data_IF_625046516443
#
_entry.id   IF_625046516443
#
_cell.length_a   1.000
_cell.length_b   1.000
_cell.length_c   1.000
_cell.angle_alpha   90.00
_cell.angle_beta   90.00
_cell.angle_gamma   90.00
#
_symmetry.space_group_name_H-M   'P 1'
#
loop_
_entity.id
_entity.type
_entity.pdbx_description
1 polymer ?
#
# COMPACT_ATOMS: atom_id res chain seq x y z
N UNK A 1 -9.79 40.75 27.23
CA UNK A 1 -9.17 40.38 27.62
C UNK A 1 -8.49 40.30 29.10
N UNK A 2 -9.08 40.70 30.48
CA UNK A 2 -9.28 39.65 31.74
C UNK A 2 -9.15 38.37 31.93
N UNK A 3 -9.75 37.84 31.53
CA UNK A 3 -10.22 36.68 31.17
C UNK A 3 -8.93 35.34 30.82
N UNK A 4 -8.33 35.98 29.62
CA UNK A 4 -7.27 35.38 28.75
C UNK A 4 -5.99 35.31 29.86
N UNK A 5 -5.97 36.58 31.05
CA UNK A 5 -4.73 36.53 31.38
C UNK A 5 -4.80 35.77 32.99
N UNK A 6 -6.06 35.97 33.67
CA UNK A 6 -6.69 34.63 34.39
C UNK A 6 -6.03 33.38 34.17
N UNK A 7 -6.97 33.11 32.76
CA UNK A 7 -6.33 31.42 32.28
C UNK A 7 -5.09 31.21 32.39
N UNK A 8 -4.49 32.20 31.93
CA UNK A 8 -2.81 31.53 31.52
C UNK A 8 -2.18 31.27 32.77
N UNK A 9 -2.87 31.31 33.91
CA UNK A 9 -1.93 31.56 35.56
C UNK A 9 -3.26 29.89 36.21
N UNK A 10 -4.09 29.66 35.69
CA UNK A 10 -5.17 28.36 36.64
C UNK A 10 -4.15 27.47 35.59
N UNK A 11 -3.83 26.10 36.67
CA UNK A 11 -3.61 25.03 36.58
C UNK A 11 -4.69 24.30 35.64
N UNK A 12 -6.24 24.14 36.26
CA UNK A 12 -7.15 23.84 35.14
C UNK A 12 -8.43 24.11 35.01
N UNK A 13 -9.03 24.26 33.97
CA UNK A 13 -10.62 25.08 33.87
C UNK A 13 -11.48 23.91 33.30
N UNK A 14 -12.84 24.29 33.40
CA UNK A 14 -14.01 23.57 33.51
C UNK A 14 -14.32 24.20 31.73
N UNK A 15 -15.01 23.51 30.78
CA UNK A 15 -15.27 24.72 29.71
C UNK A 15 -16.99 23.97 29.75
N UNK A 16 -18.02 24.47 29.00
CA UNK A 16 -19.31 24.30 28.72
C UNK A 16 -19.44 24.79 27.30
N UNK A 17 -19.60 24.37 26.65
CA UNK A 17 -20.15 24.51 25.27
C UNK A 17 -20.54 23.42 24.23
N UNK A 18 -20.82 23.60 23.06
CA UNK A 18 -21.47 22.99 21.91
C UNK A 18 -20.03 22.37 21.08
N UNK A 19 -20.04 21.04 21.24
CA UNK A 19 -18.84 20.33 20.19
C UNK A 19 -19.21 20.29 18.69
N UNK A 20 -18.50 20.70 17.63
CA UNK A 20 -18.54 20.84 16.76
C UNK A 20 -17.53 20.38 15.49
N UNK A 21 -17.56 20.06 14.60
CA UNK A 21 -16.48 19.85 13.51
C UNK A 21 -15.89 21.56 13.03
N UNK A 22 -14.90 21.53 12.98
CA UNK A 22 -14.53 23.19 12.40
C UNK A 22 -13.92 23.02 10.93
N UNK A 23 -14.67 23.69 10.33
CA UNK A 23 -14.18 23.63 9.22
C UNK A 23 -13.00 24.00 8.23
N UNK A 24 -12.30 24.58 9.06
CA UNK A 24 -11.08 24.59 8.86
C UNK A 24 -9.93 23.57 8.94
N UNK A 25 -10.14 23.52 10.12
CA UNK A 25 -9.06 22.30 10.57
C UNK A 25 -9.60 20.42 10.27
N UNK A 26 -11.14 20.67 9.78
CA UNK A 26 -11.47 19.48 10.17
C UNK A 26 -11.28 18.44 11.04
N UNK A 27 -11.32 19.00 12.21
CA UNK A 27 -11.11 18.68 14.05
C UNK A 27 -12.38 19.18 14.86
N UNK A 28 -12.71 18.23 15.67
CA UNK A 28 -13.65 18.10 16.72
C UNK A 28 -13.02 19.30 17.75
N UNK A 29 -13.63 20.59 17.69
CA UNK A 29 -13.86 21.87 18.34
C UNK A 29 -14.58 21.63 19.34
N UNK A 30 -14.78 22.84 20.35
CA UNK A 30 -15.80 23.26 21.60
C UNK A 30 -15.49 24.54 21.54
N UNK A 31 -16.96 24.49 21.27
CA UNK A 31 -17.21 26.09 21.13
C UNK A 31 -17.76 26.58 22.55
N UNK A 32 -16.49 27.00 23.54
CA UNK A 32 -17.33 27.54 24.65
C UNK A 32 -17.84 28.89 25.31
N UNK A 33 -19.14 28.31 25.92
CA UNK A 33 -19.80 29.65 26.31
C UNK A 33 -19.50 29.79 27.51
N UNK A 34 -19.37 29.15 28.23
CA UNK A 34 -18.59 29.16 30.10
C UNK A 34 -16.92 28.34 30.11
N UNK A 35 -16.61 29.52 30.70
CA UNK A 35 -15.04 29.21 30.95
C UNK A 35 -14.91 29.51 32.82
N UNK A 36 -15.11 28.34 33.55
CA UNK A 36 -14.31 28.58 35.00
C UNK A 36 -13.27 27.57 35.30
N UNK A 37 -12.27 28.04 36.64
CA UNK A 37 -11.51 27.64 37.27
C UNK A 37 -12.12 26.80 37.76
N UNK A 38 -10.94 25.54 37.42
CA UNK A 38 -11.51 24.11 38.16
C UNK A 38 -10.26 23.27 39.12
N UNK A 39 -9.95 22.63 40.49
CA UNK A 39 -9.05 22.31 40.45
C UNK A 39 -8.66 21.12 39.51
N UNK A 40 -7.37 20.76 39.00
CA UNK A 40 -6.96 19.58 38.29
C UNK A 40 -7.45 18.05 38.91
N UNK A 41 -8.07 17.39 37.51
CA UNK A 41 -8.52 16.07 38.27
C UNK A 41 -7.09 15.53 38.64
N UNK A 42 -7.27 14.35 39.38
CA UNK A 42 -6.36 13.98 40.07
C UNK A 42 -5.90 12.97 39.09
N UNK A 43 -4.45 12.87 38.86
CA UNK A 43 -3.43 12.08 37.88
C UNK A 43 -3.61 10.63 38.50
N UNK A 44 -4.20 9.49 37.76
CA UNK A 44 -3.93 8.38 37.46
C UNK A 44 -3.06 8.37 36.71
N UNK A 45 -1.83 7.66 37.53
CA UNK A 45 -0.37 7.09 37.97
C UNK A 45 -0.38 5.92 37.58
N UNK A 46 -0.55 4.74 36.13
CA UNK A 46 -0.37 3.35 36.27
C UNK A 46 0.75 3.21 36.83
N UNK A 47 0.50 1.88 37.35
CA UNK A 47 1.67 1.43 38.04
C UNK A 47 2.14 -0.21 37.45
N UNK A 48 3.59 -0.72 37.11
CA UNK A 48 3.57 -2.20 37.12
C UNK A 48 3.94 -2.33 38.74
N UNK A 49 2.75 -3.49 38.77
CA UNK A 49 3.13 -4.52 40.24
C UNK A 49 3.59 -5.69 39.94
N UNK A 50 4.39 -5.97 38.89
CA UNK A 50 4.80 -7.50 38.95
C UNK A 50 5.95 -7.58 39.04
N UNK A 51 6.37 -8.55 40.17
CA UNK A 51 6.95 -9.09 40.69
C UNK A 51 8.48 -8.94 40.09
N UNK A 52 8.78 -9.54 38.89
CA UNK A 52 9.81 -9.98 37.92
C UNK A 52 9.22 -8.74 36.44
N UNK A 53 10.16 -7.84 36.89
CA UNK A 53 9.84 -6.68 35.38
C UNK A 53 9.90 -7.11 34.01
N UNK A 54 9.89 -6.51 33.38
CA UNK A 54 9.81 -7.19 31.46
C UNK A 54 10.64 -5.66 31.33
N UNK A 55 11.33 -6.35 30.49
CA UNK A 55 13.09 -5.92 29.29
C UNK A 55 11.96 -5.09 28.59
N UNK A 56 11.43 -4.09 28.09
CA UNK A 56 10.97 -3.64 27.11
C UNK A 56 12.00 -3.78 25.71
N UNK A 57 11.96 -4.55 24.77
CA UNK A 57 12.49 -4.71 23.74
C UNK A 57 12.47 -3.63 22.08
N UNK A 58 10.97 -3.41 22.44
CA UNK A 58 10.32 -2.90 21.10
C UNK A 58 9.59 -1.45 21.73
N UNK A 59 10.22 -0.27 21.24
CA UNK A 59 9.74 0.99 21.84
C UNK A 59 10.08 2.46 20.81
N UNK A 60 9.14 2.89 20.68
CA UNK A 60 9.38 4.13 19.69
C UNK A 60 9.42 5.32 20.31
N UNK A 61 9.57 6.21 20.46
CA UNK A 61 9.57 7.89 21.07
C UNK A 61 9.35 8.48 20.11
N UNK A 62 8.92 9.85 20.43
CA UNK A 62 8.70 11.10 19.46
C UNK A 62 9.07 10.95 18.30
N UNK A 63 10.28 10.43 18.07
CA UNK A 63 11.35 10.54 16.58
C UNK A 63 10.78 9.54 15.74
N UNK A 64 9.69 8.71 16.12
CA UNK A 64 8.88 7.86 14.98
C UNK A 64 7.41 8.92 14.85
N UNK A 65 7.64 9.56 13.84
CA UNK A 65 6.69 10.47 13.72
C UNK A 65 5.46 9.91 13.32
N UNK A 66 4.08 10.16 13.65
CA UNK A 66 2.95 10.17 13.59
C UNK A 66 2.92 8.70 14.53
N UNK A 67 3.84 7.97 15.07
CA UNK A 67 3.04 7.10 15.79
C UNK A 67 3.52 6.90 17.34
N UNK A 68 4.53 7.85 17.51
CA UNK A 68 5.25 7.97 19.16
C UNK A 68 4.63 9.32 19.64
N UNK A 69 4.30 9.67 20.47
CA UNK A 69 4.33 11.07 21.05
C UNK A 69 4.83 11.34 22.33
N UNK A 70 5.79 10.50 23.17
CA UNK A 70 6.55 10.43 24.35
C UNK A 70 8.46 10.07 24.24
N UNK A 71 8.77 11.34 24.89
CA UNK A 71 10.17 11.76 24.70
C UNK A 71 10.70 10.43 25.38
N UNK A 72 12.20 10.41 24.55
CA UNK A 72 13.22 9.23 25.54
C UNK A 72 13.36 9.40 26.92
N UNK A 73 13.66 10.35 27.18
CA UNK A 73 13.95 10.70 28.53
C UNK A 73 13.04 10.59 29.63
N UNK A 74 11.51 10.68 29.10
CA UNK A 74 10.10 10.61 30.15
C UNK A 74 9.86 8.55 30.08
N UNK A 75 9.88 8.44 28.56
CA UNK A 75 10.24 7.11 28.40
C UNK A 75 10.98 6.10 29.53
N UNK A 76 12.62 6.29 29.83
CA UNK A 76 13.65 6.01 30.35
C UNK A 76 12.81 6.19 31.76
N UNK A 77 12.98 7.50 32.08
CA UNK A 77 12.37 7.96 33.52
C UNK A 77 11.14 7.06 34.01
N UNK A 78 10.19 6.88 33.22
CA UNK A 78 9.01 6.39 33.75
C UNK A 78 9.59 4.46 33.98
N UNK A 79 10.27 4.04 32.72
CA UNK A 79 10.78 2.58 33.13
C UNK A 79 11.51 2.84 34.53
N UNK A 80 12.50 3.12 35.02
CA UNK A 80 13.28 3.76 36.08
C UNK A 80 12.30 3.50 37.22
N UNK A 81 11.37 4.36 36.99
CA UNK A 81 10.23 4.60 38.36
C UNK A 81 9.25 3.07 38.47
N UNK A 82 9.27 2.32 37.76
CA UNK A 82 8.61 1.24 37.97
C UNK A 82 9.67 -0.29 37.93
N UNK A 83 10.78 0.38 38.25
CA UNK A 83 11.95 -0.99 38.46
C UNK A 83 12.39 -1.29 37.45
N UNK A 84 12.19 -1.30 36.20
CA UNK A 84 13.00 -2.04 35.53
C UNK A 84 14.18 -1.57 35.03
N UNK A 85 15.16 -2.27 34.51
CA UNK A 85 16.99 -2.49 34.87
C UNK A 85 16.98 -2.13 33.35
N UNK A 86 16.30 -2.20 32.13
CA UNK A 86 16.48 -2.13 30.58
C UNK A 86 15.39 -1.81 30.17
N UNK A 87 15.60 -1.27 29.24
CA UNK A 87 14.70 -0.55 27.97
C UNK A 87 15.47 -0.09 26.84
N UNK A 88 15.13 -0.91 25.47
CA UNK A 88 15.38 -0.62 24.40
C UNK A 88 14.77 0.68 23.38
N UNK A 89 15.20 1.40 22.26
CA UNK A 89 14.80 2.26 21.98
C UNK A 89 14.90 1.87 20.05
N UNK A 90 13.73 2.02 19.61
CA UNK A 90 13.62 0.96 18.47
C UNK A 90 12.75 2.27 17.56
N UNK A 91 13.37 2.98 17.33
CA UNK A 91 12.33 4.34 16.60
C UNK A 91 12.17 3.59 15.18
N UNK A 92 11.66 4.35 14.25
CA UNK A 92 10.83 3.89 13.13
C UNK A 92 12.15 4.48 11.75
N UNK A 93 13.27 3.59 11.56
CA UNK A 93 14.29 3.96 10.59
C UNK A 93 15.04 5.36 11.25
N UNK A 94 15.11 5.74 12.00
CA UNK A 94 15.66 6.61 12.92
C UNK A 94 16.34 6.51 14.10
N UNK A 95 17.33 7.33 14.19
CA UNK A 95 18.26 7.09 16.02
C UNK A 95 18.12 8.19 16.51
N UNK A 96 17.72 9.31 16.25
CA UNK A 96 18.09 10.50 16.62
C UNK A 96 17.57 10.62 18.27
N UNK A 97 16.63 9.66 19.02
CA UNK A 97 16.66 9.66 20.36
C UNK A 97 17.95 9.40 21.50
N UNK A 98 18.89 8.91 20.45
CA UNK A 98 19.66 7.83 20.92
C UNK A 98 20.86 9.29 21.53
N UNK A 99 21.00 10.43 21.36
CA UNK A 99 21.65 11.78 22.24
C UNK A 99 21.29 11.97 23.25
N UNK A 100 19.63 11.88 23.78
CA UNK A 100 18.66 12.35 24.47
C UNK A 100 19.01 11.31 25.43
N UNK A 101 19.02 9.96 25.69
CA UNK A 101 19.05 9.01 26.31
C UNK A 101 20.85 8.79 26.86
N UNK A 102 21.17 9.07 26.09
CA UNK A 102 22.69 9.22 26.14
C UNK A 102 23.06 9.89 27.75
N UNK A 103 22.07 11.63 27.50
CA UNK A 103 22.67 12.96 28.09
C UNK A 103 22.02 12.71 29.11
N UNK A 104 20.69 11.94 29.68
CA UNK A 104 20.45 11.17 30.62
C UNK A 104 20.81 10.38 31.60
N UNK A 105 21.46 9.54 31.19
CA UNK A 105 22.08 8.39 31.76
C UNK A 105 23.34 8.18 31.55
N UNK A 106 24.18 8.99 30.56
CA UNK A 106 25.31 8.78 30.42
C UNK A 106 25.89 7.06 30.11
N UNK A 107 27.23 7.22 29.82
CA UNK A 107 27.74 5.75 29.44
C UNK A 107 27.26 4.58 30.20
N UNK A 108 27.67 4.66 31.39
CA UNK A 108 27.79 3.54 32.57
C UNK A 108 26.79 3.87 33.63
N UNK A 109 25.69 3.72 33.12
CA UNK A 109 24.52 4.17 34.20
C UNK A 109 24.13 2.65 35.37
N UNK A 110 24.34 2.35 35.85
CA UNK A 110 24.04 1.22 37.38
C UNK A 110 22.86 0.53 37.18
N UNK A 111 21.92 1.32 37.02
CA UNK A 111 20.38 1.76 37.97
C UNK A 111 19.31 1.35 36.27
N UNK A 112 20.05 1.68 34.89
CA UNK A 112 19.36 1.43 33.89
C UNK A 112 20.30 1.43 32.56
N UNK A 113 19.96 0.18 31.69
CA UNK A 113 20.78 -0.10 30.63
C UNK A 113 19.69 0.33 29.51
N UNK A 114 19.87 1.21 28.60
CA UNK A 114 19.93 1.52 27.20
C UNK A 114 19.84 0.69 26.18
N UNK A 115 19.60 -0.29 25.34
CA UNK A 115 19.89 -0.95 24.12
C UNK A 115 18.92 0.11 23.24
N UNK A 116 20.22 0.23 22.63
CA UNK A 116 19.83 1.11 21.15
C UNK A 116 19.91 0.22 19.97
N UNK A 117 18.84 0.28 19.31
CA UNK A 117 18.62 -0.13 18.20
C UNK A 117 17.41 0.51 17.11
N UNK A 118 17.19 -0.15 16.07
CA UNK A 118 16.12 0.67 15.31
C UNK A 118 15.25 0.01 14.43
N UNK A 119 14.10 0.27 14.06
CA UNK A 119 13.00 -0.73 13.42
C UNK A 119 13.57 -0.33 12.02
N UNK A 120 14.18 -1.14 11.42
CA UNK A 120 15.03 -1.17 10.11
C UNK A 120 13.49 -1.41 8.76
N UNK A 121 13.52 -0.72 8.01
CA UNK A 121 12.87 -1.40 6.63
C UNK A 121 13.40 -2.20 5.92
N UNK A 122 13.47 -3.86 5.50
CA UNK A 122 14.06 -4.08 4.84
C UNK A 122 13.32 -4.10 3.49
N UNK A 123 13.73 -3.28 2.43
CA UNK A 123 13.65 -3.52 1.41
C UNK A 123 14.16 -4.40 0.12
N UNK A 124 13.19 -4.57 -0.53
CA UNK A 124 13.80 -5.43 -1.56
C UNK A 124 14.49 -4.94 -2.16
N UNK A 125 15.82 -4.67 -3.09
CA UNK A 125 16.42 -3.95 -4.06
C UNK A 125 15.74 -3.38 -5.58
N UNK A 126 14.59 -4.62 -5.60
CA UNK A 126 13.38 -4.84 -6.60
C UNK A 126 12.76 -5.47 -6.67
N UNK A 127 11.53 -4.64 -7.05
CA UNK A 127 10.49 -5.75 -7.55
C UNK A 127 10.31 -6.50 -8.26
N UNK A 128 10.19 -8.07 -8.21
CA UNK A 128 10.11 -8.85 -8.84
C UNK A 128 8.94 -8.36 -10.47
N UNK A 129 9.34 -8.56 -11.53
CA UNK A 129 8.67 -8.41 -12.79
C UNK A 129 8.04 -9.39 -13.19
N UNK A 130 8.01 -10.58 -12.59
CA UNK A 130 7.66 -12.38 -12.71
C UNK A 130 7.25 -12.81 -11.46
N UNK A 131 6.31 -13.12 -11.56
CA UNK A 131 5.82 -14.30 -10.36
C UNK A 131 5.33 -15.49 -10.82
N UNK A 132 5.85 -17.06 -10.07
CA UNK A 132 5.03 -17.88 -10.17
C UNK A 132 6.11 -18.60 -11.68
N UNK A 133 7.24 -18.38 -12.48
CA UNK A 133 7.65 -18.40 -13.68
C UNK A 133 8.00 -20.12 -13.30
N UNK A 134 7.11 -20.78 -14.61
CA UNK A 134 7.32 -22.21 -14.83
C UNK A 134 7.68 -22.62 -15.83
N UNK A 135 9.11 -22.27 -16.45
CA UNK A 135 10.18 -21.93 -17.60
C UNK A 135 9.79 -21.75 -19.24
N UNK A 136 8.01 -20.99 -19.13
CA UNK A 136 7.78 -20.85 -20.35
C UNK A 136 8.59 -20.10 -21.08
N UNK A 137 8.56 -20.88 -22.40
CA UNK A 137 9.63 -19.69 -23.77
C UNK A 137 8.26 -18.48 -24.24
N UNK A 138 9.14 -17.70 -23.99
CA UNK A 138 8.32 -16.16 -24.13
C UNK A 138 7.94 -16.37 -25.66
N UNK A 139 8.61 -16.75 -26.62
CA UNK A 139 7.67 -16.81 -28.06
C UNK A 139 6.79 -17.74 -27.95
N UNK A 140 6.42 -18.40 -27.27
CA UNK A 140 5.56 -19.81 -27.54
C UNK A 140 4.34 -19.37 -27.01
N UNK A 141 4.55 -18.96 -25.72
CA UNK A 141 3.43 -18.48 -24.73
C UNK A 141 2.28 -17.65 -24.98
N UNK A 142 1.49 -18.27 -24.67
CA UNK A 142 0.09 -17.22 -24.75
C UNK A 142 -0.20 -16.42 -23.58
N UNK A 143 -0.49 -15.36 -23.75
CA UNK A 143 -0.46 -14.18 -23.01
C UNK A 143 -2.14 -14.04 -22.73
N UNK A 144 -2.33 -13.88 -20.98
CA UNK A 144 -3.85 -12.89 -21.17
C UNK A 144 -3.51 -11.58 -20.76
N UNK A 145 -3.59 -10.40 -21.10
CA UNK A 145 -2.94 -9.00 -21.00
C UNK A 145 -4.48 -8.40 -20.78
N UNK A 146 -4.71 -8.38 -18.92
CA UNK A 146 -5.73 -8.20 -18.29
C UNK A 146 -5.99 -6.62 -17.49
N UNK A 147 -6.91 -5.84 -17.52
CA UNK A 147 -7.33 -4.81 -16.54
C UNK A 147 -8.51 -4.82 -15.68
N UNK A 148 -8.47 -4.75 -14.69
CA UNK A 148 -10.01 -4.46 -13.53
C UNK A 148 -10.27 -2.91 -13.13
N UNK A 149 -11.52 -2.84 -13.44
CA UNK A 149 -12.14 -1.77 -12.52
C UNK A 149 -12.86 -1.91 -11.39
N UNK A 150 -12.30 -1.39 -10.07
CA UNK A 150 -12.71 -1.63 -8.92
C UNK A 150 -14.17 -0.44 -8.33
N UNK A 151 -14.29 -0.73 -7.20
CA UNK A 151 -14.83 0.12 -5.92
C UNK A 151 -13.87 1.50 -5.41
N UNK A 152 -12.79 0.29 -5.55
CA UNK A 152 -11.61 1.02 -4.96
C UNK A 152 -10.31 0.39 -4.83
N UNK A 153 -9.72 0.79 -4.10
CA UNK A 153 -8.11 0.16 -3.93
C UNK A 153 -8.15 -1.08 -2.69
N UNK A 154 -9.04 -1.33 -2.03
CA UNK A 154 -8.67 -2.17 -0.51
C UNK A 154 -8.97 -3.66 -1.33
N UNK A 155 -7.91 -4.62 -1.67
CA UNK A 155 -8.22 -6.12 -2.31
C UNK A 155 -9.11 -6.71 -1.56
N UNK A 156 -9.50 -6.42 0.05
CA UNK A 156 -10.12 -7.23 1.31
C UNK A 156 -11.67 -6.49 1.18
N UNK A 157 -11.96 -5.06 1.29
CA UNK A 157 -13.25 -4.91 1.20
C UNK A 157 -13.71 -4.01 -0.07
N UNK A 158 -13.24 -3.98 -1.16
CA UNK A 158 -13.38 -3.29 -2.41
C UNK A 158 -13.76 -4.49 -3.92
N UNK A 159 -15.28 -3.62 -4.53
CA UNK A 159 -15.41 -5.09 -5.63
C UNK A 159 -15.03 -4.41 -6.57
N UNK A 160 -14.56 -5.91 -7.80
CA UNK A 160 -15.04 -5.44 -9.48
C UNK A 160 -15.90 -4.86 -9.46
N UNK A 161 -15.78 -4.33 -10.45
CA UNK A 161 -17.04 -3.49 -11.65
C UNK A 161 -16.86 -3.42 -12.81
N UNK A 162 -15.87 -4.23 -13.22
CA UNK A 162 -15.38 -4.75 -14.98
C UNK A 162 -14.14 -5.28 -14.96
N UNK A 163 -14.30 -6.51 -16.01
CA UNK A 163 -13.04 -7.30 -16.17
C UNK A 163 -12.72 -7.21 -17.50
N UNK A 164 -11.71 -6.31 -18.10
CA UNK A 164 -10.80 -6.70 -19.37
C UNK A 164 -9.70 -7.26 -19.63
N UNK A 165 -9.94 -8.42 -20.77
CA UNK A 165 -8.87 -9.21 -20.83
C UNK A 165 -8.50 -9.39 -21.99
N UNK A 166 -8.03 -9.96 -23.12
CA UNK A 166 -7.32 -9.89 -24.07
C UNK A 166 -6.13 -11.25 -24.05
N UNK A 167 -6.58 -11.80 -24.84
CA UNK A 167 -5.63 -12.95 -25.21
C UNK A 167 -4.56 -12.70 -26.17
N UNK A 168 -3.45 -13.15 -26.42
CA UNK A 168 -2.25 -12.27 -27.39
C UNK A 168 -1.36 -13.49 -27.13
N UNK A 169 -1.00 -13.91 -28.85
CA UNK A 169 -0.73 -14.88 -29.26
C UNK A 169 0.38 -13.97 -30.35
N UNK A 170 1.90 -15.17 -30.52
CA UNK A 170 2.72 -13.90 -31.26
C UNK A 170 2.72 -12.34 -31.64
N UNK A 171 2.27 -11.98 -30.14
CA UNK A 171 1.84 -10.33 -30.77
C UNK A 171 0.51 -9.85 -31.19
N UNK A 172 -0.07 -10.65 -31.97
CA UNK A 172 -1.34 -10.78 -31.82
C UNK A 172 -2.43 -10.88 -31.21
N UNK A 173 -3.70 -10.04 -31.17
CA UNK A 173 -4.79 -10.10 -29.99
C UNK A 173 -5.63 -11.70 -30.74
N UNK A 174 -6.00 -12.59 -30.14
CA UNK A 174 -6.84 -14.05 -30.70
C UNK A 174 -7.85 -14.17 -30.05
N UNK A 175 -8.08 -13.37 -28.45
CA UNK A 175 -9.67 -13.52 -28.20
C UNK A 175 -9.80 -12.00 -27.11
N UNK A 176 -10.53 -11.82 -27.18
CA UNK A 176 -10.94 -11.00 -26.04
C UNK A 176 -12.77 -11.31 -25.09
N UNK A 177 -12.11 -10.88 -23.80
CA UNK A 177 -13.75 -10.80 -22.93
C UNK A 177 -13.21 -9.34 -22.06
N UNK A 178 -14.79 -9.12 -21.86
CA UNK A 178 -14.88 -7.65 -22.06
C UNK A 178 -16.51 -8.34 -21.01
N UNK A 179 -16.87 -7.58 -19.70
CA UNK A 179 -17.90 -7.99 -18.89
C UNK A 179 -18.01 -7.01 -17.07
N UNK A 180 -18.96 -6.11 -17.48
CA UNK A 180 -19.11 -6.20 -15.98
C UNK A 180 -19.77 -7.16 -14.95
N UNK A 181 -19.36 -6.32 -13.61
CA UNK A 181 -19.83 -7.33 -12.53
C UNK A 181 -20.74 -6.21 -11.55
N UNK A 182 -21.73 -6.97 -11.16
CA UNK A 182 -22.61 -6.56 -10.20
C UNK A 182 -21.61 -6.27 -8.80
N UNK A 183 -20.83 -5.37 -8.26
CA UNK A 183 -19.93 -5.09 -6.81
C UNK A 183 -21.48 -5.25 -5.64
N UNK A 184 -22.62 -5.57 -5.78
CA UNK A 184 -23.67 -5.86 -4.42
C UNK A 184 -23.37 -4.93 -3.72
N UNK A 185 -22.65 -3.27 -3.82
CA UNK A 185 -22.28 -2.17 -3.05
C UNK A 185 -22.44 -0.97 -4.15
N UNK A 186 -22.66 0.21 -3.75
CA UNK A 186 -22.66 1.52 -4.31
C UNK A 186 -21.31 2.14 -4.56
N UNK A 187 -20.97 2.35 -5.91
CA UNK A 187 -19.77 2.92 -6.32
C UNK A 187 -19.88 3.98 -5.89
N UNK A 188 -18.29 4.48 -5.02
CA UNK A 188 -17.93 5.50 -4.36
C UNK A 188 -18.21 7.09 -5.80
N UNK A 189 -18.37 8.39 -5.58
CA UNK A 189 -18.85 9.04 -6.94
C UNK A 189 -16.87 9.32 -7.26
N UNK A 190 -15.77 9.28 -6.53
CA UNK A 190 -15.02 9.57 -6.55
C UNK A 190 -14.41 8.49 -7.46
N UNK A 191 -14.58 7.30 -7.50
CA UNK A 191 -14.39 6.18 -8.64
C UNK A 191 -15.16 6.35 -9.92
N UNK A 192 -16.44 6.80 -9.80
CA UNK A 192 -17.21 6.77 -10.99
C UNK A 192 -16.49 7.87 -11.91
N UNK A 193 -15.80 9.22 -11.18
CA UNK A 193 -15.16 10.26 -11.94
C UNK A 193 -13.83 9.54 -12.61
N UNK A 194 -13.72 8.40 -12.07
CA UNK A 194 -12.41 7.99 -12.68
C UNK A 194 -12.38 6.98 -13.97
N UNK A 195 -13.66 6.59 -13.51
CA UNK A 195 -13.77 4.86 -14.08
C UNK A 195 -14.88 5.37 -15.40
N UNK A 196 -15.31 6.34 -15.01
CA UNK A 196 -17.69 6.28 -15.37
C UNK A 196 -17.96 5.46 -15.87
N UNK A 197 -17.56 4.41 -14.46
CA UNK A 197 -18.58 3.44 -14.54
C UNK A 197 -19.27 3.64 -13.35
N UNK A 198 -20.77 3.80 -13.75
CA UNK A 198 -22.15 4.51 -12.58
C UNK A 198 -22.77 2.67 -12.49
N UNK A 199 -23.20 3.20 -10.85
CA UNK A 199 -24.21 1.83 -10.45
C UNK A 199 -25.03 1.49 -11.57
N UNK A 200 -25.57 2.23 -12.32
CA UNK A 200 -26.73 2.06 -13.40
C UNK A 200 -26.07 0.78 -14.38
N UNK A 201 -24.93 1.04 -14.78
CA UNK A 201 -24.14 -0.04 -16.03
C UNK A 201 -24.14 -0.70 -15.67
N UNK A 202 -23.70 -1.31 -13.93
CA UNK A 202 -23.95 -2.54 -13.30
C UNK A 202 -24.94 -3.29 -12.22
N UNK A 203 -25.89 -2.36 -12.30
CA UNK A 203 -26.83 -2.98 -11.43
C UNK A 203 -27.53 -4.76 -12.07
N UNK A 204 -27.43 -4.73 -13.10
CA UNK A 204 -28.34 -5.62 -13.45
C UNK A 204 -27.31 -7.02 -14.48
N UNK A 205 -25.77 -6.58 -14.13
CA UNK A 205 -24.63 -7.51 -14.56
C UNK A 205 -24.85 -9.10 -13.79
N UNK A 206 -23.82 -9.63 -13.82
CA UNK A 206 -23.87 -10.87 -12.86
C UNK A 206 -22.93 -10.46 -11.93
N UNK A 207 -23.27 -11.49 -10.76
CA UNK A 207 -21.88 -11.27 -9.50
C UNK A 207 -20.78 -11.65 -9.71
N UNK A 208 -19.96 -11.72 -9.10
CA UNK A 208 -18.31 -12.44 -9.05
C UNK A 208 -18.44 -13.83 -9.68
N UNK A 209 -19.39 -14.21 -8.46
CA UNK A 209 -19.78 -15.79 -8.20
C UNK A 209 -19.98 -16.33 -9.59
N UNK A 210 -20.27 -15.78 -10.36
CA UNK A 210 -20.64 -16.27 -11.55
C UNK A 210 -20.05 -16.08 -12.94
N UNK A 211 -19.76 -14.73 -12.49
CA UNK A 211 -18.29 -14.28 -13.75
C UNK A 211 -17.11 -14.77 -13.23
N UNK A 212 -16.34 -15.09 -12.43
CA UNK A 212 -15.21 -15.41 -11.55
C UNK A 212 -14.68 -17.27 -12.86
N UNK A 213 -16.09 -18.00 -12.66
CA UNK A 213 -15.53 -19.02 -13.49
C UNK A 213 -15.40 -18.97 -15.10
N UNK A 214 -16.16 -17.85 -15.18
CA UNK A 214 -16.02 -17.52 -17.09
C UNK A 214 -14.15 -17.32 -16.88
N UNK A 215 -14.02 -16.31 -16.05
CA UNK A 215 -12.55 -15.70 -16.27
C UNK A 215 -11.56 -17.15 -15.97
N UNK A 216 -11.84 -17.92 -15.50
CA UNK A 216 -10.97 -18.89 -15.58
C UNK A 216 -10.79 -19.79 -16.71
N UNK A 217 -11.96 -19.72 -16.99
CA UNK A 217 -12.02 -20.49 -18.35
C UNK A 217 -11.01 -20.13 -19.30
N UNK A 218 -11.17 -19.03 -19.78
CA UNK A 218 -10.66 -17.78 -20.31
C UNK A 218 -9.72 -17.49 -20.62
N UNK A 219 -8.66 -17.16 -19.23
CA UNK A 219 -7.58 -17.18 -18.80
C UNK A 219 -6.64 -18.46 -19.30
N UNK A 220 -7.34 -19.54 -18.80
CA UNK A 220 -6.98 -21.18 -18.68
C UNK A 220 -4.92 -21.01 -18.01
N UNK A 221 -4.27 -22.12 -18.47
CA UNK A 221 -3.20 -21.86 -18.35
C UNK A 221 -2.04 -20.63 -18.43
N UNK A 222 -2.47 -19.32 -19.22
CA UNK A 222 -2.15 -18.40 -19.43
C UNK A 222 -1.16 -17.91 -19.04
N UNK A 223 -0.22 -17.41 -19.55
CA UNK A 223 0.53 -16.11 -18.35
C UNK A 223 -0.07 -14.29 -18.54
N UNK A 224 -0.63 -14.84 -17.34
CA UNK A 224 -1.08 -12.74 -17.04
C UNK A 224 -0.10 -12.29 -17.13
N UNK A 225 -0.54 -11.00 -17.79
CA UNK A 225 0.22 -10.02 -17.68
C UNK A 225 -0.54 -8.42 -17.37
N UNK A 226 -0.31 -7.31 -16.32
CA UNK A 226 -0.91 -6.51 -15.85
C UNK A 226 0.12 -5.10 -15.80
N UNK A 227 -0.23 -4.25 -15.62
CA UNK A 227 0.36 -2.70 -15.73
C UNK A 227 -0.05 -2.48 -14.10
N UNK A 228 1.08 -3.00 -12.83
CA UNK A 228 0.73 -2.78 -11.86
C UNK A 228 0.44 -3.74 -11.18
N UNK A 229 0.18 -5.44 -11.99
CA UNK A 229 -0.12 -6.75 -11.81
C UNK A 229 -0.66 -6.98 -10.67
N UNK A 230 0.07 -6.53 -9.05
CA UNK A 230 0.36 -6.83 -8.10
C UNK A 230 -1.39 -6.46 -7.47
N UNK A 231 -1.93 -5.33 -8.39
CA UNK A 231 -3.47 -5.32 -7.98
C UNK A 231 -4.32 -5.70 -8.47
N UNK A 232 -4.31 -5.90 -9.67
CA UNK A 232 -5.52 -6.92 -10.45
C UNK A 232 -5.32 -8.21 -9.84
N UNK A 233 -3.99 -8.84 -9.89
CA UNK A 233 -3.43 -10.09 -9.37
C UNK A 233 -4.15 -10.48 -7.83
N UNK A 234 -3.82 -9.49 -6.97
CA UNK A 234 -4.86 -9.40 -6.05
C UNK A 234 -5.90 -10.30 -5.63
N UNK A 235 -6.88 -8.90 -6.29
CA UNK A 235 -8.14 -8.76 -6.21
C UNK A 235 -8.90 -10.31 -7.20
N UNK A 236 -8.35 -10.93 -8.11
CA UNK A 236 -8.39 -11.97 -8.69
C UNK A 236 -7.99 -12.98 -7.40
N UNK A 237 -6.78 -13.13 -7.01
CA UNK A 237 -6.31 -14.45 -5.98
C UNK A 237 -7.64 -14.21 -4.67
N UNK A 238 -7.69 -13.23 -4.27
CA UNK A 238 -8.61 -12.83 -3.18
C UNK A 238 -9.78 -13.28 -3.40
N UNK A 239 -11.05 -13.03 -4.83
CA UNK A 239 -11.88 -13.54 -4.97
C UNK A 239 -11.92 -15.35 -5.08
N UNK A 240 -10.86 -15.52 -5.83
CA UNK A 240 -10.46 -17.25 -6.28
C UNK A 240 -10.90 -17.79 -4.24
N UNK A 241 -10.29 -17.47 -3.52
CA UNK A 241 -9.80 -17.87 -2.38
C UNK A 241 -11.18 -17.99 -1.97
N UNK A 242 -12.01 -16.82 -2.04
CA UNK A 242 -13.19 -16.57 -1.08
C UNK A 242 -14.00 -17.57 -2.11
N UNK A 243 -14.07 -18.25 -3.26
CA UNK A 243 -15.04 -18.84 -3.95
C UNK A 243 -14.64 -20.08 -3.97
N UNK A 244 -13.12 -20.78 -3.39
CA UNK A 244 -13.02 -21.73 -3.49
C UNK A 244 -12.67 -22.29 -4.50
N UNK A 245 -11.73 -21.55 -5.51
CA UNK A 245 -11.28 -21.63 -6.67
C UNK A 245 -9.74 -21.09 -6.64
N UNK A 246 -8.56 -21.74 -7.42
CA UNK A 246 -7.12 -21.72 -7.48
C UNK A 246 -6.80 -20.45 -8.51
N UNK A 247 -5.98 -19.58 -8.15
CA UNK A 247 -5.54 -18.35 -8.95
C UNK A 247 -3.88 -18.43 -8.72
N UNK A 248 -3.44 -19.47 -9.55
CA UNK A 248 -1.72 -19.89 -9.62
C UNK A 248 -1.27 -19.54 -10.86
N UNK A 249 -1.73 -19.03 -11.90
CA UNK A 249 -1.04 -18.34 -12.80
C UNK A 249 -0.02 -18.05 -12.91
N UNK A 250 1.19 -18.06 -13.55
CA UNK A 250 2.35 -17.38 -14.22
C UNK A 250 1.74 -16.16 -14.10
N UNK A 251 2.60 -14.97 -13.72
CA UNK A 251 1.78 -13.44 -14.33
C UNK A 251 3.35 -12.66 -14.18
N UNK A 252 3.13 -11.53 -15.34
CA UNK A 252 4.42 -10.75 -15.21
C UNK A 252 4.19 -9.57 -15.57
N UNK A 253 4.46 -8.37 -14.25
CA UNK A 253 4.03 -7.08 -14.12
C UNK A 253 5.09 -5.99 -14.76
N UNK A 254 4.12 -5.37 -15.91
CA UNK A 254 4.67 -4.84 -16.90
C UNK A 254 5.09 -3.23 -15.85
N UNK A 255 4.79 -2.60 -14.83
CA UNK A 255 5.42 -1.59 -14.62
C UNK A 255 6.94 -1.97 -13.90
N UNK A 256 6.95 -3.11 -12.84
CA UNK A 256 8.42 -3.28 -12.82
C UNK A 256 9.54 -3.74 -13.87
N UNK A 257 8.77 -4.15 -14.86
CA UNK A 257 9.99 -4.39 -16.21
C UNK A 257 9.88 -2.92 -17.01
N UNK A 258 9.04 -2.43 -17.45
CA UNK A 258 9.22 -0.94 -17.65
C UNK A 258 10.30 -0.39 -16.96
N UNK A 259 10.75 -0.14 -15.66
CA UNK A 259 11.68 0.07 -15.20
C UNK A 259 13.46 -0.40 -15.47
N UNK A 260 12.96 -1.26 -15.95
CA UNK A 260 14.61 -2.22 -15.73
C UNK A 260 14.60 -2.27 -17.66
N UNK A 261 13.56 -2.79 -18.57
CA UNK A 261 13.80 -1.79 -20.06
C UNK A 261 14.29 -0.50 -20.75
N UNK A 262 13.15 0.20 -20.18
CA UNK A 262 13.51 1.89 -19.81
C UNK A 262 13.98 2.76 -18.86
N UNK A 263 15.06 2.62 -17.75
CA UNK A 263 15.43 3.23 -17.24
C UNK A 263 15.66 4.97 -17.08
N UNK A 264 15.75 5.12 -18.68
CA UNK A 264 15.72 6.82 -18.47
C UNK A 264 14.34 7.49 -18.39
N UNK A 265 13.38 6.67 -18.39
CA UNK A 265 11.62 7.11 -18.44
C UNK A 265 11.75 7.53 -16.77
N UNK A 266 11.45 8.96 -16.51
CA UNK A 266 11.18 9.55 -15.65
C UNK A 266 9.60 8.96 -14.66
N UNK A 267 8.38 8.55 -15.46
CA UNK A 267 7.43 7.98 -15.02
C UNK A 267 6.79 6.80 -15.74
N UNK A 268 6.23 5.92 -15.11
CA UNK A 268 5.91 4.63 -15.50
C UNK A 268 4.36 4.43 -15.20
N UNK A 269 3.40 5.33 -15.22
CA UNK A 269 2.59 5.33 -15.48
C UNK A 269 1.87 4.58 -16.80
N UNK A 270 1.15 3.79 -17.23
CA UNK A 270 0.64 3.01 -18.19
C UNK A 270 0.49 4.20 -19.67
N UNK A 271 -0.11 5.27 -19.56
CA UNK A 271 -0.36 6.36 -20.83
C UNK A 271 1.02 7.26 -20.91
N UNK A 272 1.90 7.23 -19.73
CA UNK A 272 3.35 7.75 -20.02
C UNK A 272 4.50 6.78 -20.53
N UNK A 273 4.37 5.63 -20.25
CA UNK A 273 5.26 4.59 -21.02
C UNK A 273 5.02 4.79 -22.87
N UNK A 274 3.53 4.27 -23.17
CA UNK A 274 2.83 4.30 -24.34
C UNK A 274 3.72 6.08 -25.27
N UNK A 275 3.40 7.06 -24.74
CA UNK A 275 3.69 8.42 -25.05
C UNK A 275 4.89 8.37 -25.39
N UNK A 276 5.59 8.01 -24.80
CA UNK A 276 7.31 7.69 -24.78
C UNK A 276 7.93 6.46 -25.91
N UNK A 277 6.92 5.85 -26.23
CA UNK A 277 7.15 4.39 -27.20
C UNK A 277 6.75 5.14 -28.21
N UNK A 278 5.70 5.88 -28.27
CA UNK A 278 5.24 6.66 -29.60
C UNK A 278 3.64 5.77 -30.22
N UNK A 279 3.10 5.06 -28.95
CA UNK A 279 1.93 4.70 -29.06
C UNK A 279 0.61 5.46 -28.61
N UNK A 280 -0.76 4.98 -29.65
CA UNK A 280 -1.74 6.10 -29.78
C UNK A 280 -2.17 5.36 -28.35
N UNK A 281 -2.99 6.16 -27.59
CA UNK A 281 -3.52 5.49 -27.03
C UNK A 281 -4.96 6.08 -27.10
N UNK A 282 -6.00 5.45 -27.25
CA UNK A 282 -7.66 5.60 -26.93
C UNK A 282 -8.07 6.47 -25.37
N UNK A 283 -8.96 5.54 -25.71
CA UNK A 283 -9.97 6.93 -24.63
C UNK A 283 -9.53 5.90 -23.10
N UNK A 284 -8.83 6.25 -22.40
CA UNK A 284 -8.17 5.98 -20.89
C UNK A 284 -9.03 5.29 -20.16
N UNK A 285 -9.27 4.84 -19.15
CA UNK A 285 -9.83 4.55 -17.79
C UNK A 285 -11.33 3.72 -18.04
N UNK A 286 -11.08 2.35 -19.24
CA UNK A 286 -11.84 1.56 -19.29
C UNK A 286 -11.52 0.01 -19.65
N UNK A 287 -11.34 -0.68 -18.74
CA UNK A 287 -10.68 -1.80 -19.12
C UNK A 287 -10.20 -2.22 -20.40
N UNK A 288 -11.18 -2.83 -21.08
CA UNK A 288 -10.45 -2.94 -22.24
C UNK A 288 -9.35 -2.12 -22.64
N UNK A 289 -10.09 -0.91 -23.17
CA UNK A 289 -8.89 0.01 -23.25
C UNK A 289 -7.44 0.14 -23.21
N UNK A 290 -7.46 0.47 -21.62
CA UNK A 290 -6.05 0.13 -20.35
C UNK A 290 -5.59 -1.37 -20.84
N UNK A 291 -6.33 -2.11 -21.17
CA UNK A 291 -5.54 -3.68 -21.96
C UNK A 291 -5.03 -3.95 -23.21
N UNK A 292 -5.73 -2.62 -24.33
CA UNK A 292 -5.10 -2.58 -25.83
C UNK A 292 -4.00 -1.83 -25.82
N UNK A 293 -3.65 -0.95 -24.51
CA UNK A 293 -2.57 -0.16 -24.39
C UNK A 293 -0.93 -0.92 -23.93
N UNK A 294 -1.82 -1.75 -23.06
CA UNK A 294 -0.53 -2.38 -22.37
C UNK A 294 -0.51 -3.95 -23.06
N UNK A 295 -1.59 -4.37 -24.05
CA UNK A 295 -0.69 -5.12 -24.98
C UNK A 295 0.41 -4.67 -26.34
N UNK A 296 0.13 -3.33 -26.55
CA UNK A 296 1.30 -2.60 -27.17
C UNK A 296 2.48 -2.40 -26.74
N UNK A 297 2.35 -1.94 -25.50
CA UNK A 297 3.28 -1.44 -24.54
C UNK A 297 4.01 -3.23 -24.34
N UNK A 298 3.53 -4.03 -24.30
CA UNK A 298 4.17 -5.52 -23.46
C UNK A 298 4.82 -5.97 -25.15
N UNK A 299 4.34 -5.66 -25.98
CA UNK A 299 5.07 -5.68 -27.53
C UNK A 299 6.15 -5.79 -27.68
N UNK A 300 5.91 -4.66 -27.21
CA UNK A 300 7.55 -3.34 -27.76
C UNK A 300 8.39 -4.09 -26.56
N UNK A 301 8.19 -4.67 -25.43
CA UNK A 301 8.86 -4.96 -24.02
C UNK A 301 9.57 -6.35 -24.31
N UNK A 302 8.57 -7.34 -25.38
CA UNK A 302 8.90 -8.38 -25.53
C UNK A 302 10.02 -8.34 -26.64
N UNK A 303 9.71 -7.43 -27.78
CA UNK A 303 10.92 -7.23 -28.40
C UNK A 303 12.21 -7.05 -27.68
N UNK A 304 12.65 -6.11 -26.78
CA UNK A 304 13.21 -5.61 -26.54
C UNK A 304 14.08 -6.53 -25.13
N UNK A 305 13.35 -7.62 -24.91
CA UNK A 305 13.63 -8.79 -24.41
C UNK A 305 14.80 -9.85 -25.13
N UNK A 306 14.01 -10.02 -26.12
CA UNK A 306 14.43 -10.87 -27.22
C UNK A 306 15.82 -10.02 -27.67
N UNK A 307 15.91 -8.82 -28.51
CA UNK A 307 17.23 -8.23 -28.37
C UNK A 307 18.13 -8.41 -27.22
N UNK A 308 17.78 -8.49 -26.14
CA UNK A 308 18.73 -9.24 -25.09
C UNK A 308 19.28 -9.66 -24.83
N UNK A 309 18.53 -11.11 -25.57
CA UNK A 309 18.75 -12.29 -25.92
C UNK A 309 17.76 -13.28 -24.67
N UNK A 310 16.89 -12.71 -24.15
CA UNK A 310 16.25 -13.07 -23.16
C UNK A 310 15.28 -13.97 -23.33
N UNK A 311 14.78 -15.59 -23.27
CA UNK A 311 14.06 -15.97 -24.13
C UNK A 311 12.66 -16.48 -23.13
N UNK A 312 13.13 -16.89 -22.14
CA UNK A 312 12.50 -17.52 -21.14
C UNK A 312 11.57 -16.73 -19.90
N UNK A 313 10.63 -16.79 -19.47
CA UNK A 313 9.91 -15.64 -18.50
C UNK A 313 11.01 -16.03 -17.18
N UNK A 314 11.93 -17.45 -17.21
CA UNK A 314 12.84 -17.15 -15.38
C UNK A 314 13.76 -16.23 -16.18
N UNK A 315 14.42 -16.06 -16.55
CA UNK A 315 15.12 -15.15 -17.53
C UNK A 315 15.17 -13.71 -17.31
N UNK A 316 13.74 -13.30 -17.08
CA UNK A 316 13.15 -11.63 -16.96
C UNK A 316 13.56 -11.64 -15.79
N UNK A 317 13.36 -12.30 -14.54
CA UNK A 317 13.13 -12.08 -13.14
C UNK A 317 15.19 -12.13 -13.14
N UNK A 318 15.95 -13.13 -13.58
CA UNK A 318 17.69 -12.71 -13.51
C UNK A 318 17.97 -11.54 -14.60
N UNK A 319 17.53 -11.42 -15.19
CA UNK A 319 18.14 -10.02 -16.08
C UNK A 319 18.09 -8.89 -15.35
N UNK A 320 17.25 -8.28 -14.31
CA UNK A 320 17.39 -6.99 -13.48
C UNK A 320 17.96 -7.77 -12.49
N UNK A 321 18.61 -8.80 -12.03
CA UNK A 321 19.41 -8.77 -10.83
C UNK A 321 21.10 -8.60 -12.03
N UNK A 322 21.55 -9.07 -12.72
CA UNK A 322 22.66 -8.83 -13.51
C UNK A 322 23.59 -7.10 -13.36
N UNK A 323 22.76 -6.35 -13.54
CA UNK A 323 23.42 -5.34 -14.22
C UNK A 323 24.12 -4.31 -13.34
N UNK A 324 24.80 -4.66 -12.38
CA UNK A 324 25.13 -4.12 -10.96
C UNK A 324 26.33 -5.22 -10.64
N UNK A 325 27.17 -5.32 -11.51
CA UNK A 325 28.32 -5.68 -10.78
C UNK A 325 29.55 -4.30 -11.53
#
# INVERSE_FOLDING_TARGET
>A
KNIVKRLGKTKAVKLAGRAQMDAFSNELTIMANTIVESTPLPKTTREDKSEVKRVELHMHTKMSAMDAMTSATDLIKRAMSWGMKSIAITDHGVVQAFPEAYHLLGRDNPDMKVIYGVEAYLVPDKEKSVKNPRGQVLNDATYCVLDLETTGISITTEKITEVGIMKVKNGEVIDEFEIFVNPEKPIPQRVVEVTNITDEMVKDAETIDKVFPKILEFVGDSIIVAHNASFDVGFLKHNAKLLGYEFNNTYIDTLPLAKDLFPDLKKYKLGKIADSLGIEVDVAHRALADVDTTVKVFNVMLKKLKDKGINTVDEIGRASCRERV
#
